data_IF_347478884455
#
_entry.id   IF_347478884455
#
_cell.length_a   1.000
_cell.length_b   1.000
_cell.length_c   1.000
_cell.angle_alpha   90.00
_cell.angle_beta   90.00
_cell.angle_gamma   90.00
#
_symmetry.space_group_name_H-M   'P 1'
#
loop_
_entity.id
_entity.type
_entity.pdbx_description
1 polymer ?
#
# COMPACT_ATOMS: atom_id res chain seq x y z
N UNK A 1 -7.88 5.68 4.66
CA UNK A 1 -7.10 4.96 4.20
C UNK A 1 -6.78 3.53 4.58
N UNK A 2 -6.54 2.42 3.67
CA UNK A 2 -6.09 1.09 3.85
C UNK A 2 -4.31 1.41 4.14
N UNK A 3 -4.56 0.45 5.36
CA UNK A 3 -3.31 0.17 6.27
C UNK A 3 -2.03 0.15 5.46
N UNK A 4 -1.88 -0.30 4.31
CA UNK A 4 -0.72 -1.19 3.94
C UNK A 4 -0.64 0.37 2.86
N UNK A 5 -1.39 1.51 2.89
CA UNK A 5 -1.15 2.43 1.53
C UNK A 5 0.04 3.45 2.44
N UNK A 6 1.49 4.13 1.84
CA UNK A 6 2.49 4.62 2.55
C UNK A 6 1.87 6.30 2.80
N UNK A 7 2.08 6.59 4.01
CA UNK A 7 1.60 8.26 4.08
C UNK A 7 1.96 9.38 3.87
N UNK A 8 3.50 9.33 3.55
CA UNK A 8 4.09 10.13 3.02
C UNK A 8 3.68 10.94 1.57
N UNK A 9 3.13 10.33 0.92
CA UNK A 9 2.46 10.71 -0.29
C UNK A 9 0.61 11.36 -0.31
N UNK A 10 0.20 10.64 0.95
CA UNK A 10 -1.26 11.50 1.17
C UNK A 10 -1.21 12.15 2.10
N UNK A 11 -0.13 12.39 2.81
CA UNK A 11 0.24 13.27 3.55
C UNK A 11 0.45 15.09 3.11
N UNK A 12 1.61 14.57 1.46
CA UNK A 12 1.84 15.55 0.73
C UNK A 12 0.65 15.94 0.47
N UNK A 13 -0.59 15.59 -0.53
CA UNK A 13 -1.83 15.76 -0.97
C UNK A 13 -2.49 16.28 0.23
N UNK A 14 -2.77 16.01 1.33
CA UNK A 14 -3.17 16.46 1.83
C UNK A 14 -2.90 18.03 2.65
N UNK A 15 -1.65 18.27 2.90
CA UNK A 15 -1.06 19.57 3.38
C UNK A 15 -1.28 20.19 2.29
N UNK A 16 -1.53 20.20 0.66
CA UNK A 16 -1.87 20.81 -0.03
C UNK A 16 -3.19 21.23 0.38
N UNK A 17 -3.94 19.95 0.08
CA UNK A 17 -5.95 20.20 0.29
C UNK A 17 -6.31 21.91 1.24
N UNK A 18 -5.24 21.07 2.56
CA UNK A 18 -5.99 22.14 3.70
C UNK A 18 -5.44 23.53 3.26
N UNK A 19 -4.55 23.85 2.84
CA UNK A 19 -4.00 25.11 2.97
C UNK A 19 -5.03 25.86 1.65
N UNK A 20 -5.13 24.79 0.39
CA UNK A 20 -6.38 25.69 -0.51
C UNK A 20 -7.57 25.62 0.02
N UNK A 21 -7.94 24.95 1.58
CA UNK A 21 -9.04 24.56 1.90
C UNK A 21 -9.24 25.44 3.18
N UNK A 22 -8.82 25.78 3.59
CA UNK A 22 -8.61 26.65 5.13
C UNK A 22 -10.00 25.86 6.18
N UNK A 23 -10.79 25.96 5.40
CA UNK A 23 -12.33 25.60 6.54
C UNK A 23 -12.64 24.55 6.62
N UNK A 24 -11.79 23.28 5.76
CA UNK A 24 -12.19 21.62 6.29
C UNK A 24 -11.26 21.21 7.02
N UNK A 25 -11.84 20.28 7.65
CA UNK A 25 -11.45 19.48 9.06
C UNK A 25 -11.07 18.36 8.18
N UNK A 26 -9.62 17.73 8.50
CA UNK A 26 -9.98 16.45 7.65
C UNK A 26 -9.09 15.50 9.09
N UNK A 27 -10.23 13.90 9.10
CA UNK A 27 -10.19 13.02 10.02
C UNK A 27 -9.74 11.53 9.19
N UNK A 28 -8.19 11.11 9.41
CA UNK A 28 -7.91 10.21 8.39
C UNK A 28 -7.86 8.94 9.69
N UNK A 29 -8.54 7.80 9.51
CA UNK A 29 -8.27 6.66 9.96
C UNK A 29 -7.92 5.85 9.10
N UNK A 30 -7.15 4.38 9.53
CA UNK A 30 -6.73 3.10 8.96
C UNK A 30 -7.69 2.25 9.10
N UNK A 31 -7.92 1.33 8.03
CA UNK A 31 -8.62 0.38 8.03
C UNK A 31 -8.06 -1.38 6.93
N UNK A 32 -8.55 -2.04 6.91
CA UNK A 32 -8.84 -3.66 6.02
C UNK A 32 -9.09 -2.93 4.66
N UNK A 33 -9.37 -2.77 3.63
CA UNK A 33 -10.36 -2.42 2.20
C UNK A 33 -11.78 -3.35 2.98
N UNK A 34 -12.26 -4.33 3.42
CA UNK A 34 -13.07 -4.77 3.74
C UNK A 34 -13.95 -3.96 4.72
N UNK A 35 -13.23 -3.32 5.70
CA UNK A 35 -13.86 -2.39 6.66
C UNK A 35 -14.00 -1.00 6.40
N UNK A 36 -12.88 -0.27 4.92
CA UNK A 36 -12.99 0.68 4.32
C UNK A 36 -14.35 0.43 3.81
N UNK A 37 -14.88 -0.30 2.84
CA UNK A 37 -15.53 -0.83 1.96
C UNK A 37 -17.46 -0.60 2.64
N UNK A 38 -17.17 -1.67 3.85
CA UNK A 38 -18.26 -1.38 5.13
C UNK A 38 -18.57 -0.05 5.81
N UNK A 39 -17.43 0.62 5.96
CA UNK A 39 -17.69 1.82 6.77
C UNK A 39 -18.22 3.48 5.41
N UNK A 40 -17.70 3.46 3.98
CA UNK A 40 -18.27 3.68 3.01
C UNK A 40 -19.48 3.79 2.93
N UNK A 41 -20.41 2.45 3.14
CA UNK A 41 -21.34 1.75 2.34
C UNK A 41 -22.75 2.59 3.56
N UNK A 42 -22.20 2.61 4.75
CA UNK A 42 -22.64 3.25 6.24
C UNK A 42 -22.73 4.66 6.11
N UNK A 43 -21.98 5.03 5.47
CA UNK A 43 -21.74 6.75 5.25
C UNK A 43 -21.17 6.88 6.47
N UNK A 44 -20.21 6.39 7.60
CA UNK A 44 -19.50 6.83 8.28
C UNK A 44 -18.17 7.34 7.87
N UNK A 45 -17.99 7.11 6.24
CA UNK A 45 -16.68 7.59 5.53
C UNK A 45 -17.14 8.16 4.09
N UNK A 46 -17.11 9.52 3.89
CA UNK A 46 -16.99 10.17 2.98
C UNK A 46 -16.44 9.71 2.18
N UNK A 47 -14.81 9.36 2.13
CA UNK A 47 -13.93 8.67 1.16
C UNK A 47 -13.30 7.72 1.31
N UNK A 48 -13.03 6.54 0.74
CA UNK A 48 -11.50 6.01 1.06
C UNK A 48 -10.38 6.36 0.05
N UNK A 49 -9.04 5.71 0.65
CA UNK A 49 -7.92 5.65 -0.23
C UNK A 49 -7.90 4.35 -0.25
N UNK A 50 -7.75 3.15 -1.65
CA UNK A 50 -7.35 1.92 -1.30
C UNK A 50 -6.90 1.58 -2.44
N UNK A 51 -6.59 0.16 -2.77
CA UNK A 51 -6.47 -0.77 -3.77
C UNK A 51 -7.45 -1.66 -4.04
N UNK A 52 -8.18 -0.95 -5.45
CA UNK A 52 -9.27 -1.53 -5.60
C UNK A 52 -9.51 -3.12 -5.97
N UNK A 53 -8.37 -3.63 -6.35
CA UNK A 53 -8.19 -5.03 -6.35
C UNK A 53 -9.66 -5.82 -7.39
N UNK A 54 -9.52 -6.61 -7.73
CA UNK A 54 -10.66 -7.33 -8.43
C UNK A 54 -11.86 -7.47 -7.68
N UNK A 55 -12.70 -6.48 -7.64
CA UNK A 55 -14.17 -6.62 -6.44
C UNK A 55 -14.76 -5.30 -6.06
N UNK A 56 -14.33 -4.03 -6.26
CA UNK A 56 -14.89 -3.38 -5.68
C UNK A 56 -16.20 -3.09 -6.86
N UNK A 57 -16.50 -3.71 -7.97
CA UNK A 57 -17.85 -3.86 -8.89
C UNK A 57 -18.58 -2.07 -9.14
N UNK A 58 -19.51 -2.75 -9.52
CA UNK A 58 -20.53 -1.31 -9.63
C UNK A 58 -20.29 -0.56 -8.64
N UNK A 59 -20.30 -1.20 -7.30
CA UNK A 59 -21.05 -0.88 -6.24
C UNK A 59 -20.18 0.94 -5.54
N UNK A 60 -19.29 0.94 -6.06
CA UNK A 60 -17.82 1.92 -5.48
C UNK A 60 -17.97 2.82 -6.94
N UNK A 61 -17.90 4.28 -7.23
CA UNK A 61 -17.22 5.20 -7.90
C UNK A 61 -15.52 5.38 -7.52
N UNK A 62 -14.82 4.59 -8.34
CA UNK A 62 -13.41 4.92 -8.20
C UNK A 62 -12.51 5.83 -8.83
N UNK A 63 -11.60 6.28 -8.64
CA UNK A 63 -10.42 7.51 -9.33
C UNK A 63 -9.28 6.82 -9.10
N UNK A 64 -8.26 5.90 -10.23
CA UNK A 64 -6.99 5.95 -9.68
C UNK A 64 -6.51 7.21 -9.32
N UNK A 65 -5.39 7.18 -8.69
CA UNK A 65 -4.40 8.58 -8.09
C UNK A 65 -2.69 8.20 -8.39
N UNK A 66 -2.64 6.83 -8.44
CA UNK A 66 -1.11 6.96 -8.61
C UNK A 66 -0.85 5.02 -8.67
N UNK A 67 0.31 4.68 -9.55
CA UNK A 67 0.48 3.06 -9.41
C UNK A 67 1.74 3.12 -8.50
N UNK A 68 2.27 1.98 -7.79
CA UNK A 68 3.01 1.62 -7.41
C UNK A 68 3.47 0.10 -7.33
N UNK A 69 4.81 0.10 -7.56
CA UNK A 69 5.21 -1.28 -8.10
C UNK A 69 5.59 -2.14 -6.38
N UNK A 70 5.73 -3.54 -6.19
CA UNK A 70 6.27 -3.97 -4.75
C UNK A 70 7.86 -4.52 -5.12
N UNK A 71 8.11 -3.81 -4.06
CA UNK A 71 9.83 -3.94 -3.68
C UNK A 71 10.13 -5.04 -2.96
N UNK A 72 11.45 -5.59 -2.65
CA UNK A 72 11.88 -6.66 -1.93
C UNK A 72 12.55 -5.51 -0.73
N UNK A 73 12.26 -5.66 0.36
CA UNK A 73 12.56 -4.75 1.47
C UNK A 73 14.26 -5.61 2.06
N UNK A 74 15.17 -5.23 2.48
CA UNK A 74 15.99 -5.78 3.36
C UNK A 74 17.05 -5.11 4.27
N UNK A 75 17.67 -5.32 5.27
CA UNK A 75 19.06 -4.47 5.99
C UNK A 75 20.02 -4.22 4.91
N UNK A 76 20.72 -3.53 5.27
CA UNK A 76 22.05 -2.94 3.96
C UNK A 76 22.93 -4.15 4.02
N UNK A 77 23.33 -4.86 4.82
CA UNK A 77 24.20 -6.23 5.47
C UNK A 77 23.77 -7.27 4.44
N UNK A 78 22.46 -7.36 4.06
CA UNK A 78 21.59 -8.57 3.20
C UNK A 78 22.21 -9.07 1.98
N UNK A 79 22.41 -9.96 1.72
CA UNK A 79 22.89 -10.58 0.49
C UNK A 79 22.77 -10.07 -0.75
N UNK A 80 21.06 -9.53 -0.44
CA UNK A 80 20.32 -9.21 -1.49
C UNK A 80 21.10 -7.85 -2.09
N UNK A 81 21.50 -7.25 -1.33
CA UNK A 81 22.14 -6.17 -1.49
C UNK A 81 23.07 -5.73 -2.86
N UNK A 82 23.62 -6.79 -3.27
CA UNK A 82 24.62 -6.83 -4.61
C UNK A 82 23.62 -7.08 -5.26
N UNK A 83 22.33 -7.54 -5.45
CA UNK A 83 21.40 -7.05 -6.64
C UNK A 83 20.87 -6.17 -7.17
N UNK A 84 20.64 -5.93 -8.37
CA UNK A 84 19.70 -4.65 -8.31
C UNK A 84 18.52 -4.87 -8.60
N UNK A 85 17.67 -6.39 -9.15
CA UNK A 85 16.98 -6.40 -9.24
C UNK A 85 16.57 -8.32 -7.77
N UNK A 86 15.38 -8.57 -7.95
CA UNK A 86 14.91 -9.91 -7.15
C UNK A 86 14.08 -10.12 -7.98
N UNK A 87 14.35 -11.71 -8.28
CA UNK A 87 13.25 -12.39 -8.57
C UNK A 87 13.02 -13.68 -7.41
N UNK A 88 12.07 -13.88 -7.10
CA UNK A 88 11.32 -14.70 -6.21
C UNK A 88 12.23 -15.57 -5.93
N UNK A 89 12.56 -16.89 -6.85
CA UNK A 89 13.72 -17.57 -7.03
C UNK A 89 15.05 -17.14 -5.88
N UNK A 90 15.25 -16.12 -6.16
CA UNK A 90 16.21 -15.32 -5.31
C UNK A 90 16.16 -15.59 -3.77
N UNK A 91 14.82 -15.15 -3.35
CA UNK A 91 14.30 -15.28 -2.18
C UNK A 91 13.89 -16.43 -1.22
N UNK A 92 14.33 -18.04 -2.05
CA UNK A 92 13.85 -19.51 -1.85
C UNK A 92 15.00 -19.95 -0.26
N UNK A 93 14.23 -19.83 0.61
CA UNK A 93 15.36 -20.25 2.10
C UNK A 93 15.55 -19.11 2.66
N UNK A 94 15.01 -18.15 1.80
CA UNK A 94 15.51 -16.79 2.80
C UNK A 94 14.52 -16.48 4.09
N UNK A 95 14.99 -16.05 5.34
CA UNK A 95 14.10 -15.47 6.41
C UNK A 95 13.24 -14.88 5.71
N UNK A 96 11.87 -14.74 6.11
CA UNK A 96 10.42 -14.03 5.68
C UNK A 96 10.14 -13.12 6.90
N UNK A 97 10.30 -12.09 6.83
CA UNK A 97 9.01 -11.07 7.41
C UNK A 97 7.30 -10.94 6.92
N UNK A 98 6.67 -11.52 7.45
CA UNK A 98 5.00 -11.70 6.69
C UNK A 98 4.29 -10.60 7.05
N UNK A 99 3.68 -9.85 6.29
CA UNK A 99 2.62 -8.69 6.30
C UNK A 99 1.32 -9.48 6.27
N UNK A 100 0.56 -9.33 7.74
CA UNK A 100 -0.65 -10.44 7.54
C UNK A 100 -1.71 -9.16 6.52
N UNK A 101 -1.46 -8.04 6.78
CA UNK A 101 -2.45 -6.62 5.92
C UNK A 101 -2.44 -6.72 4.77
N UNK A 102 -1.18 -7.06 4.05
CA UNK A 102 -0.88 -7.60 2.96
C UNK A 102 -1.72 -7.84 2.00
N UNK A 103 -2.51 -6.92 1.40
CA UNK A 103 -4.08 -7.20 0.03
C UNK A 103 -3.15 -8.32 -1.02
N UNK A 104 -2.06 -7.84 -1.53
CA UNK A 104 -1.75 -8.49 -2.68
C UNK A 104 -0.75 -10.06 -2.34
N UNK A 105 -0.99 -10.58 -0.58
CA UNK A 105 -0.28 -11.14 -0.29
C UNK A 105 -0.45 -12.44 -0.96
N UNK A 106 -1.93 -12.99 -0.74
CA UNK A 106 -2.07 -14.45 -1.33
C UNK A 106 -1.63 -14.70 -3.06
N UNK A 107 -1.76 -13.38 -4.16
CA UNK A 107 -0.77 -13.18 -5.01
C UNK A 107 0.66 -13.61 -5.12
N UNK A 108 1.45 -12.70 -3.80
CA UNK A 108 2.64 -13.35 -3.87
C UNK A 108 2.79 -14.47 -3.61
N UNK A 109 2.14 -15.18 -2.32
CA UNK A 109 2.18 -16.49 -2.07
C UNK A 109 1.90 -17.96 -3.43
N UNK A 110 0.82 -17.14 -4.47
CA UNK A 110 0.71 -17.78 -5.07
C UNK A 110 1.53 -18.07 -6.21
N UNK A 111 2.33 -17.11 -6.56
CA UNK A 111 3.68 -17.00 -7.17
C UNK A 111 4.56 -17.98 -6.97
N UNK A 112 5.14 -17.67 -5.24
CA UNK A 112 6.24 -18.66 -5.08
C UNK A 112 5.71 -20.08 -5.07
N UNK A 113 4.60 -20.65 -4.80
CA UNK A 113 4.12 -21.96 -4.90
C UNK A 113 4.47 -22.22 -6.42
N UNK A 114 4.20 -21.31 -7.27
CA UNK A 114 4.11 -21.88 -9.04
C UNK A 114 5.74 -21.64 -9.17
N UNK A 115 6.52 -21.19 -8.76
CA UNK A 115 7.60 -21.57 -8.95
C UNK A 115 8.46 -21.99 -8.01
N UNK A 116 7.80 -23.43 -6.98
CA UNK A 116 8.90 -23.74 -5.89
C UNK A 116 9.40 -22.94 -5.05
N UNK A 117 9.08 -21.87 -4.54
CA UNK A 117 9.73 -21.22 -3.67
C UNK A 117 9.36 -21.00 -2.30
N UNK A 118 10.04 -21.73 -1.55
CA UNK A 118 9.73 -21.83 -0.49
C UNK A 118 10.10 -20.53 1.02
N UNK A 119 9.08 -19.91 1.43
CA UNK A 119 9.58 -19.00 2.43
C UNK A 119 9.25 -19.58 3.54
N UNK A 120 9.92 -19.17 4.60
CA UNK A 120 9.64 -19.12 5.84
C UNK A 120 9.56 -17.79 6.89
N UNK A 121 8.62 -17.25 7.33
CA UNK A 121 7.91 -16.49 7.87
C UNK A 121 8.66 -16.35 9.39
N UNK A 122 9.69 -16.21 9.68
CA UNK A 122 10.00 -15.71 11.04
C UNK A 122 9.30 -14.98 12.55
N UNK A 123 9.00 -13.78 11.30
CA UNK A 123 8.12 -13.31 12.23
C UNK A 123 6.35 -12.60 11.40
N UNK A 124 5.83 -12.24 11.81
CA UNK A 124 4.10 -11.95 11.52
C UNK A 124 3.84 -10.52 12.20
N UNK A 125 3.26 -9.60 10.97
CA UNK A 125 2.68 -8.71 12.06
C UNK A 125 1.53 -7.78 10.85
N UNK A 126 0.74 -7.15 11.48
CA UNK A 126 -0.56 -6.56 10.63
C UNK A 126 -0.03 -5.06 10.71
N UNK A 127 1.52 -4.38 11.66
CA UNK A 127 1.62 -3.25 11.63
C UNK A 127 2.71 -3.27 10.56
N UNK A 128 2.70 -1.86 9.89
CA UNK A 128 3.99 -1.79 8.51
C UNK A 128 5.09 -1.55 9.42
N UNK A 129 5.38 -0.74 10.60
CA UNK A 129 6.24 0.14 11.26
C UNK A 129 7.24 -1.43 12.40
N UNK A 130 5.93 -2.17 13.06
CA UNK A 130 6.95 -3.35 13.37
C UNK A 130 7.48 -4.30 12.03
N UNK A 131 6.99 -4.53 10.71
CA UNK A 131 7.83 -4.72 9.64
C UNK A 131 8.98 -4.61 9.49
N UNK A 132 9.09 -2.93 9.45
CA UNK A 132 9.95 -2.60 8.71
C UNK A 132 11.11 -2.85 9.68
N UNK A 133 11.12 -2.54 11.04
CA UNK A 133 11.51 -2.67 12.26
C UNK A 133 12.60 -3.87 12.31
N UNK A 134 11.56 -4.83 12.42
CA UNK A 134 12.14 -6.49 12.30
C UNK A 134 13.15 -6.76 11.03
N UNK A 135 13.04 -6.06 9.85
CA UNK A 135 13.79 -6.20 8.54
C UNK A 135 15.06 -5.77 9.06
N UNK A 136 15.14 -4.49 9.34
CA UNK A 136 16.61 -3.86 10.11
C UNK A 136 16.50 -4.14 11.13
N UNK A 137 16.40 -4.90 11.96
CA UNK A 137 16.85 -6.01 13.04
C UNK A 137 17.42 -7.09 12.39
N UNK A 138 17.22 -7.38 10.85
CA UNK A 138 17.57 -8.81 10.30
C UNK A 138 17.35 -9.94 10.82
N UNK A 139 15.79 -9.68 10.94
CA UNK A 139 15.07 -11.15 11.10
C UNK A 139 14.56 -11.79 9.57
N UNK A 140 14.55 -11.03 8.82
CA UNK A 140 14.67 -11.40 7.23
C UNK A 140 14.56 -10.30 6.44
N UNK A 141 13.91 -10.69 5.26
CA UNK A 141 13.63 -9.44 4.06
C UNK A 141 11.79 -9.32 3.96
N UNK A 142 11.33 -8.23 4.03
CA UNK A 142 9.51 -8.25 3.80
C UNK A 142 9.60 -7.93 2.09
N UNK A 143 8.26 -8.10 1.60
CA UNK A 143 7.75 -7.74 0.20
C UNK A 143 6.73 -6.15 0.54
N UNK A 144 7.13 -4.98 0.15
CA UNK A 144 6.66 -4.11 0.51
C UNK A 144 5.91 -3.19 -0.97
N UNK A 145 5.18 -2.24 -1.00
CA UNK A 145 5.01 -1.17 -1.86
C UNK A 145 6.23 -0.23 -1.86
N UNK A 146 6.54 0.22 -3.01
CA UNK A 146 7.99 1.12 -2.87
C UNK A 146 7.67 2.32 -1.92
N UNK A 147 6.42 2.61 -2.14
CA UNK A 147 6.17 4.01 -0.91
C UNK A 147 5.30 4.40 0.19
N UNK A 148 5.61 2.86 0.59
CA UNK A 148 5.50 2.20 1.97
C UNK A 148 6.60 2.11 2.57
N UNK A 149 7.67 2.03 2.05
CA UNK A 149 9.06 1.95 3.11
C UNK A 149 9.42 3.32 3.45
N UNK A 150 9.63 3.19 4.92
CA UNK A 150 9.02 4.92 5.32
C UNK A 150 10.69 4.73 6.35
N UNK A 151 11.18 3.82 6.64
CA UNK A 151 12.83 3.87 7.19
C UNK A 151 13.89 4.01 5.96
N UNK A 152 14.47 4.92 6.00
CA UNK A 152 15.41 5.28 4.68
C UNK A 152 16.86 4.72 5.20
N UNK A 153 17.16 3.56 6.26
CA UNK A 153 17.68 2.89 6.45
C UNK A 153 17.83 1.76 5.44
N UNK A 154 16.98 1.48 5.48
CA UNK A 154 16.75 0.04 4.53
C UNK A 154 16.71 0.01 3.12
N UNK A 155 17.53 -0.87 2.47
CA UNK A 155 17.38 -1.09 0.93
C UNK A 155 16.35 -1.64 0.93
N UNK A 156 16.14 -1.54 -0.74
CA UNK A 156 14.40 -1.93 -1.64
C UNK A 156 15.15 -1.87 -2.61
N UNK A 157 14.49 -3.07 -3.45
CA UNK A 157 14.90 -3.07 -4.78
C UNK A 157 13.65 -3.79 -5.73
N UNK A 158 13.15 -3.81 -6.95
CA UNK A 158 12.16 -4.29 -7.29
C UNK A 158 12.17 -5.98 -7.31
N UNK A 159 10.82 -6.20 -7.36
CA UNK A 159 10.40 -7.43 -7.54
C UNK A 159 10.36 -7.48 -9.14
N UNK A 160 10.87 -8.87 -9.74
CA UNK A 160 10.87 -8.85 -10.97
C UNK A 160 10.72 -10.48 -11.15
N UNK A 161 10.02 -11.07 -11.92
CA UNK A 161 9.87 -12.54 -12.31
C UNK A 161 8.70 -12.94 -11.44
N UNK A 162 7.41 -13.05 -11.00
CA UNK A 162 6.75 -11.51 -11.32
C UNK A 162 6.83 -10.41 -11.09
N UNK A 163 6.62 -9.58 -11.95
CA UNK A 163 6.60 -8.03 -11.44
C UNK A 163 5.43 -7.76 -11.00
N UNK A 164 5.25 -6.95 -9.75
CA UNK A 164 3.71 -6.76 -8.73
C UNK A 164 3.30 -5.75 -8.69
N UNK A 165 2.58 -4.87 -8.96
CA UNK A 165 2.37 -3.24 -8.80
C UNK A 165 0.89 -3.57 -8.19
N UNK A 166 0.34 -2.26 -7.53
CA UNK A 166 -1.08 -2.07 -7.29
C UNK A 166 -1.37 -0.56 -7.83
N UNK A 167 -2.26 -0.30 -8.08
CA UNK A 167 -3.00 1.02 -8.10
C UNK A 167 -3.52 1.31 -6.88
N UNK A 168 -3.26 2.74 -6.88
CA UNK A 168 -3.75 3.19 -5.03
C UNK A 168 -4.80 4.06 -5.55
N UNK A 169 -6.04 4.30 -5.17
CA UNK A 169 -7.50 4.97 -5.88
C UNK A 169 -8.05 5.29 -5.10
N UNK A 170 -9.09 6.40 -5.48
CA UNK A 170 -9.94 7.22 -4.41
C UNK A 170 -11.24 6.26 -4.45
N UNK A 171 -11.79 5.71 -3.36
CA UNK A 171 -13.47 5.47 -3.83
C UNK A 171 -14.14 6.12 -2.66
N UNK A 172 -15.50 6.04 -3.79
CA UNK A 172 -17.00 7.07 -3.12
C UNK A 172 -17.95 6.17 -3.42
N UNK A 173 -18.96 6.37 -2.92
CA UNK A 173 -20.22 5.63 -2.92
C UNK A 173 -21.10 6.47 -4.02
N UNK A 174 -21.50 5.98 -5.25
CA UNK A 174 -22.41 6.15 -6.15
C UNK A 174 -23.68 6.65 -5.90
N UNK A 175 -24.10 7.84 -6.29
CA UNK A 175 -25.71 8.11 -5.95
C UNK A 175 -25.81 8.79 -4.77
N UNK A 176 -24.29 8.70 -3.80
CA UNK A 176 -24.71 9.81 -3.04
C UNK A 176 -24.08 10.79 -3.18
N UNK A 177 -24.70 12.25 -2.91
CA UNK A 177 -24.35 13.92 -3.11
C UNK A 177 -23.29 14.19 -2.43
N UNK A 178 -22.16 14.73 -2.79
CA UNK A 178 -21.17 14.86 -2.12
C UNK A 178 -21.19 16.47 -1.17
N UNK A 179 -20.59 16.65 -0.37
CA UNK A 179 -20.47 17.99 0.46
C UNK A 179 -20.00 18.97 0.09
N UNK A 180 -19.65 19.55 -0.16
CA UNK A 180 -18.79 20.90 -1.13
C UNK A 180 -17.52 20.45 -0.43
N UNK A 181 -17.20 19.71 0.81
CA UNK A 181 -15.80 19.39 1.41
C UNK A 181 -15.38 18.76 0.19
N UNK A 182 -15.75 17.18 0.30
CA UNK A 182 -16.00 15.95 -0.47
C UNK A 182 -15.87 16.36 -2.01
N UNK A 183 -16.77 17.27 -2.46
CA UNK A 183 -16.18 17.39 -3.95
C UNK A 183 -15.26 18.00 -4.05
N UNK A 184 -14.72 19.43 -3.76
CA UNK A 184 -13.51 19.94 -3.45
C UNK A 184 -12.33 19.09 -3.45
N UNK A 185 -12.15 18.30 -2.18
CA UNK A 185 -11.53 16.61 -1.94
C UNK A 185 -11.22 16.26 -2.99
N UNK A 186 -12.25 15.77 -4.10
CA UNK A 186 -12.35 14.30 -5.32
C UNK A 186 -11.86 15.80 -6.34
N UNK A 187 -12.04 16.39 -6.74
CA UNK A 187 -11.29 17.52 -7.74
C UNK A 187 -9.84 17.42 -7.34
N UNK A 188 -9.68 17.99 -5.91
CA UNK A 188 -7.92 18.37 -5.94
C UNK A 188 -7.36 16.97 -5.60
N UNK A 189 -7.64 15.87 -5.76
CA UNK A 189 -7.36 14.25 -6.11
C UNK A 189 -7.08 13.88 -7.57
N UNK A 190 -8.01 14.20 -7.97
CA UNK A 190 -8.13 14.27 -9.52
C UNK A 190 -6.83 15.16 -10.54
N UNK A 191 -6.73 16.22 -9.78
CA UNK A 191 -5.85 17.16 -10.08
C UNK A 191 -4.23 17.86 -9.54
N UNK A 192 -4.12 16.45 -8.95
CA UNK A 192 -2.80 16.22 -7.82
C UNK A 192 -2.10 15.53 -8.69
N UNK A 193 -1.06 16.09 -8.93
CA UNK A 193 0.48 15.61 -9.55
C UNK A 193 1.04 14.46 -8.26
N UNK A 194 0.33 13.32 -8.65
CA UNK A 194 0.96 12.60 -8.22
C UNK A 194 2.00 11.63 -8.80
N UNK A 195 3.26 11.55 -7.69
CA UNK A 195 4.31 10.59 -8.11
C UNK A 195 4.26 9.56 -8.85
N UNK A 196 4.35 9.57 -10.27
CA UNK A 196 4.80 7.73 -10.89
C UNK A 196 5.88 7.26 -10.47
#
# INVERSE_FOLDING_TARGET
VMSTIGHVKLARFLAKFQRDYHGVELEVSEASVQELKNRLEQGDLDLAVLNPLEGLGAAFRVHDLYSERYVVVFAPDHRLATLNAIKLVDLSQEPYVDRLSCEMRDLVMGACRERNVSLYARFRSEREDWIQSMVLARIGFAFMPEYSVTSPELLQRPLIEPAVARTVSLASVPGRPYSPATAAMVRAAQTFDWPG
#
